data_IF_721711100451
#
_entry.id   IF_721711100451
#
_cell.length_a   1.000
_cell.length_b   1.000
_cell.length_c   1.000
_cell.angle_alpha   90.00
_cell.angle_beta   90.00
_cell.angle_gamma   90.00
#
_symmetry.space_group_name_H-M   'P 1'
#
loop_
_entity.id
_entity.type
_entity.pdbx_description
1 polymer ?
#
# COMPACT_ATOMS: atom_id res chain seq x y z
N UNK A 1 -1.40 -19.96 -1.81
CA UNK A 1 -1.97 -20.26 -2.95
C UNK A 1 -1.24 -18.72 -3.59
N UNK A 2 -0.18 -18.52 -4.79
CA UNK A 2 -0.29 -17.44 -5.17
C UNK A 2 -1.81 -17.12 -5.64
N UNK A 3 -2.15 -16.19 -5.87
CA UNK A 3 -3.34 -15.40 -6.88
C UNK A 3 -3.11 -15.65 -8.20
N UNK A 4 -4.33 -16.35 -8.71
CA UNK A 4 -4.97 -16.35 -9.99
C UNK A 4 -6.33 -15.95 -10.56
N UNK A 5 -6.26 -15.26 -11.31
CA UNK A 5 -7.46 -14.48 -12.34
C UNK A 5 -8.39 -15.53 -12.90
N UNK A 6 -8.39 -16.86 -12.30
CA UNK A 6 -8.55 -18.31 -13.11
C UNK A 6 -10.33 -18.57 -12.04
N UNK A 7 -11.34 -18.97 -12.71
CA UNK A 7 -12.35 -19.70 -12.01
C UNK A 7 -11.82 -21.21 -10.93
N UNK A 8 -11.21 -21.67 -11.57
CA UNK A 8 -10.25 -22.34 -10.51
C UNK A 8 -9.47 -22.03 -9.15
N UNK A 9 -9.36 -21.21 -9.34
CA UNK A 9 -8.59 -20.06 -8.27
C UNK A 9 -9.99 -20.04 -7.27
N UNK A 10 -10.89 -19.15 -8.14
CA UNK A 10 -12.00 -18.99 -7.20
C UNK A 10 -12.53 -20.15 -6.22
N UNK A 11 -13.11 -20.74 -6.90
CA UNK A 11 -13.52 -22.25 -6.37
C UNK A 11 -12.48 -22.88 -5.14
N UNK A 12 -11.16 -23.20 -5.59
CA UNK A 12 -10.54 -23.31 -4.44
C UNK A 12 -10.19 -22.30 -3.08
N UNK A 13 -10.56 -20.94 -3.07
CA UNK A 13 -10.74 -19.55 -2.65
C UNK A 13 -12.03 -20.23 -1.46
N UNK A 14 -13.21 -20.75 -2.38
CA UNK A 14 -14.50 -20.54 -1.89
C UNK A 14 -14.82 -21.96 -1.06
N UNK A 15 -13.91 -23.14 -1.54
CA UNK A 15 -13.90 -24.06 -0.40
C UNK A 15 -13.02 -23.64 0.77
N UNK A 16 -11.56 -23.13 0.94
CA UNK A 16 -10.81 -23.34 2.20
C UNK A 16 -11.87 -21.82 2.98
N UNK A 17 -12.43 -20.90 2.23
CA UNK A 17 -13.23 -20.03 2.99
C UNK A 17 -14.08 -20.99 3.83
N UNK A 18 -15.20 -21.87 2.92
CA UNK A 18 -16.57 -22.83 3.83
C UNK A 18 -15.56 -23.30 4.91
N UNK A 19 -14.43 -24.23 4.63
CA UNK A 19 -13.71 -24.39 5.64
C UNK A 19 -13.22 -23.84 6.86
N UNK A 20 -12.72 -22.65 6.35
CA UNK A 20 -12.47 -21.41 7.31
C UNK A 20 -13.65 -21.57 8.82
N UNK A 21 -14.47 -21.44 7.80
CA UNK A 21 -16.05 -20.75 8.16
C UNK A 21 -16.66 -21.94 9.23
N UNK A 22 -16.49 -23.18 8.89
CA UNK A 22 -16.62 -24.25 9.72
C UNK A 22 -15.97 -24.53 10.77
N UNK A 23 -14.76 -23.68 11.39
CA UNK A 23 -14.01 -23.53 12.11
C UNK A 23 -14.49 -22.82 13.12
N UNK A 24 -15.15 -21.76 12.66
CA UNK A 24 -15.44 -20.59 13.79
C UNK A 24 -16.63 -21.20 14.82
N UNK A 25 -15.98 -20.66 16.02
CA UNK A 25 -17.15 -20.76 17.30
C UNK A 25 -18.71 -19.88 16.53
N UNK A 26 -18.64 -19.02 15.83
CA UNK A 26 -19.96 -18.50 15.76
C UNK A 26 -20.48 -18.50 14.52
N UNK A 27 -22.08 -18.39 14.76
CA UNK A 27 -23.33 -18.85 13.75
C UNK A 27 -22.71 -17.92 12.62
N UNK A 28 -22.86 -18.57 10.95
CA UNK A 28 -23.31 -18.06 9.97
C UNK A 28 -24.07 -16.70 9.54
N UNK A 29 -24.95 -16.56 10.67
CA UNK A 29 -26.14 -15.76 10.59
C UNK A 29 -25.33 -14.06 11.48
N UNK A 30 -24.43 -14.15 11.84
CA UNK A 30 -23.17 -13.13 12.58
C UNK A 30 -22.44 -12.46 11.26
N UNK A 31 -22.21 -13.01 10.19
CA UNK A 31 -21.30 -12.71 9.07
C UNK A 31 -22.03 -11.76 8.07
N UNK A 32 -21.43 -10.47 8.05
CA UNK A 32 -22.24 -9.56 7.10
C UNK A 32 -21.51 -9.25 5.80
N UNK A 33 -20.44 -10.11 5.47
CA UNK A 33 -19.85 -10.29 4.57
C UNK A 33 -18.53 -10.00 4.43
N UNK A 34 -18.01 -10.31 3.22
CA UNK A 34 -16.55 -11.03 2.53
C UNK A 34 -15.96 -9.37 2.22
N UNK A 35 -15.34 -8.66 2.76
CA UNK A 35 -14.19 -7.71 2.23
C UNK A 35 -12.52 -8.30 1.43
N UNK A 36 -12.84 -7.97 0.35
CA UNK A 36 -11.80 -8.44 -0.74
C UNK A 36 -10.60 -7.41 -1.36
N UNK A 37 -9.58 -7.59 0.05
CA UNK A 37 -8.23 -6.47 -0.56
C UNK A 37 -7.52 -6.76 -1.58
N UNK A 38 -7.11 -5.93 -2.12
CA UNK A 38 -6.37 -6.40 -3.70
C UNK A 38 -5.82 -4.49 -4.15
N UNK A 39 -4.45 -5.26 -4.36
CA UNK A 39 -3.62 -4.27 -5.05
C UNK A 39 -3.92 -4.24 -6.15
N UNK A 40 -4.61 -2.91 -6.61
CA UNK A 40 -5.48 -2.07 -7.94
C UNK A 40 -6.51 -0.92 -7.69
N UNK A 41 -6.67 -0.65 -8.30
CA UNK A 41 -7.79 0.51 -8.25
C UNK A 41 -9.05 -0.27 -8.56
N UNK A 42 -10.07 0.06 -7.45
CA UNK A 42 -11.19 -0.28 -7.76
C UNK A 42 -12.26 0.65 -8.04
N UNK A 43 -13.37 0.46 -8.56
CA UNK A 43 -14.22 1.14 -8.91
C UNK A 43 -14.83 1.76 -8.10
N UNK A 44 -15.89 2.86 -8.10
CA UNK A 44 -16.27 3.72 -6.69
C UNK A 44 -17.37 3.03 -6.05
N UNK A 45 -17.94 1.56 -6.69
CA UNK A 45 -19.03 0.71 -6.36
C UNK A 45 -18.60 0.04 -5.31
N UNK A 46 -17.18 -0.79 -5.60
CA UNK A 46 -16.28 -1.69 -4.81
C UNK A 46 -16.50 -2.95 -6.04
N UNK A 47 -17.17 -2.63 -6.74
CA UNK A 47 -17.40 -3.98 -7.91
C UNK A 47 -16.42 -3.76 -8.67
N UNK A 48 -15.83 -3.15 -9.49
CA UNK A 48 -14.61 -4.34 -10.33
C UNK A 48 -12.99 -3.48 -10.66
N UNK A 49 -12.21 -4.26 -10.86
CA UNK A 49 -11.00 -3.44 -10.69
C UNK A 49 -10.90 -3.14 -12.46
N UNK A 50 -10.75 -1.75 -12.09
CA UNK A 50 -10.33 -0.38 -12.94
C UNK A 50 -8.96 -0.31 -13.54
N UNK A 51 -7.87 -1.24 -12.52
CA UNK A 51 -6.44 -1.02 -13.01
C UNK A 51 -6.19 -2.47 -11.82
N UNK A 52 -5.18 -3.16 -12.36
CA UNK A 52 -4.94 -4.31 -11.63
C UNK A 52 -3.50 -5.01 -11.99
N UNK A 53 -2.41 -4.04 -12.26
CA UNK A 53 -1.77 -4.56 -13.23
C UNK A 53 -0.69 -5.23 -12.65
N UNK A 54 -0.27 -5.36 -11.49
CA UNK A 54 0.37 -6.31 -10.35
C UNK A 54 -0.07 -7.87 -10.21
N UNK A 55 -1.36 -7.93 -10.22
CA UNK A 55 -2.34 -8.98 -9.92
C UNK A 55 -2.99 -9.37 -11.54
N UNK A 56 -2.22 -9.15 -12.41
CA UNK A 56 -2.92 -9.09 -13.89
C UNK A 56 -4.13 -9.35 -13.76
N UNK A 57 -4.86 -8.73 -13.67
CA UNK A 57 -6.68 -8.79 -12.76
C UNK A 57 -7.27 -7.26 -13.57
N UNK A 58 -6.93 -6.85 -13.86
CA UNK A 58 -7.82 -5.64 -14.63
C UNK A 58 -9.06 -6.45 -15.01
N UNK A 59 -9.99 -5.22 -14.74
CA UNK A 59 -11.66 -6.27 -15.31
C UNK A 59 -12.16 -7.20 -14.41
N UNK A 60 -11.32 -7.72 -13.56
CA UNK A 60 -11.96 -8.84 -12.37
C UNK A 60 -12.77 -8.10 -11.81
N UNK A 61 -14.77 -8.65 -11.83
CA UNK A 61 -15.49 -8.11 -11.11
C UNK A 61 -15.82 -9.22 -9.91
N UNK A 62 -16.36 -8.19 -9.13
CA UNK A 62 -16.98 -9.37 -7.52
C UNK A 62 -18.07 -9.98 -8.06
N UNK A 63 -18.51 -10.17 -9.35
CA UNK A 63 -19.58 -11.13 -9.81
C UNK A 63 -18.85 -12.41 -10.08
N UNK A 64 -17.33 -12.66 -10.96
CA UNK A 64 -16.59 -13.85 -11.21
C UNK A 64 -16.27 -14.25 -9.79
N UNK A 65 -15.79 -13.46 -8.54
CA UNK A 65 -15.69 -14.06 -7.36
C UNK A 65 -16.91 -14.80 -6.48
N UNK A 66 -17.64 -13.76 -6.75
CA UNK A 66 -18.54 -13.86 -5.33
C UNK A 66 -19.59 -15.22 -5.68
N UNK A 67 -19.73 -15.73 -7.03
CA UNK A 67 -20.60 -16.60 -7.28
C UNK A 67 -20.16 -17.99 -6.19
N UNK A 68 -18.92 -18.27 -6.11
CA UNK A 68 -18.35 -19.19 -5.35
C UNK A 68 -18.07 -19.02 -3.82
N UNK A 69 -18.53 -17.75 -3.16
CA UNK A 69 -18.32 -17.29 -1.65
C UNK A 69 -20.01 -17.20 -1.11
N UNK A 70 -19.95 -17.77 0.29
CA UNK A 70 -21.36 -17.72 0.70
C UNK A 70 -22.03 -16.56 0.99
N UNK A 71 -21.40 -15.40 0.69
CA UNK A 71 -21.97 -14.09 1.49
C UNK A 71 -21.61 -12.96 0.27
N UNK A 72 -22.26 -11.41 0.44
CA UNK A 72 -22.18 -10.71 -0.03
C UNK A 72 -20.95 -10.63 -0.11
N UNK A 73 -20.28 -9.84 -1.15
CA UNK A 73 -18.85 -9.29 -1.49
C UNK A 73 -18.41 -7.92 -1.55
N UNK A 74 -17.37 -7.03 -1.64
CA UNK A 74 -17.13 -6.22 -2.03
C UNK A 74 -15.45 -5.95 -2.27
N UNK A 75 -15.16 -5.15 -2.90
CA UNK A 75 -13.80 -5.03 -3.10
C UNK A 75 -13.19 -3.53 -2.68
N UNK A 76 -11.70 -3.74 -2.41
CA UNK A 76 -11.43 -2.35 -1.50
C UNK A 76 -9.99 -2.73 -1.90
N UNK A 77 -9.17 -1.02 -2.19
CA UNK A 77 -7.71 -0.59 -2.66
C UNK A 77 -6.81 -1.31 -1.09
N UNK A 78 -5.84 -1.95 -1.57
CA UNK A 78 -4.85 -2.19 0.12
C UNK A 78 -4.57 -0.90 0.87
N UNK A 79 -4.31 -0.26 0.39
CA UNK A 79 -3.77 1.03 1.26
C UNK A 79 -5.18 2.12 1.67
N UNK A 80 -6.08 1.90 1.09
CA UNK A 80 -7.77 2.20 1.86
C UNK A 80 -7.71 1.61 2.68
N UNK A 81 -7.48 0.08 2.45
CA UNK A 81 -8.16 -0.71 3.79
C UNK A 81 -7.33 -1.04 4.98
N UNK A 82 -5.38 -0.63 4.47
CA UNK A 82 -4.68 -0.47 5.91
C UNK A 82 -4.79 0.82 6.36
N UNK A 83 -5.31 2.23 5.52
CA UNK A 83 -5.68 3.25 6.38
C UNK A 83 -6.83 3.51 6.91
N UNK A 84 -7.65 2.56 7.08
CA UNK A 84 -9.41 2.58 7.50
C UNK A 84 -8.90 1.99 9.15
N UNK A 85 -7.38 1.44 8.87
CA UNK A 85 -7.60 1.17 10.66
C UNK A 85 -7.06 1.82 11.28
N UNK A 86 -5.66 2.72 10.44
CA UNK A 86 -5.23 4.52 11.51
C UNK A 86 -6.86 5.27 11.59
N UNK A 87 -7.34 5.15 10.62
CA UNK A 87 -9.12 6.40 11.00
C UNK A 87 -9.44 5.45 12.11
N UNK A 88 -9.89 4.47 12.50
CA UNK A 88 -10.45 3.58 13.58
C UNK A 88 -9.55 4.23 15.05
N UNK A 89 -8.43 3.80 14.84
CA UNK A 89 -7.61 4.28 15.80
C UNK A 89 -7.24 5.40 16.44
N UNK A 90 -7.50 6.81 15.33
CA UNK A 90 -7.38 8.21 15.22
C UNK A 90 -8.31 8.46 14.69
N UNK A 91 -9.23 8.75 15.33
CA UNK A 91 -10.85 9.38 14.99
C UNK A 91 -10.97 10.70 14.76
N UNK A 92 -9.53 11.76 15.21
CA UNK A 92 -9.79 12.73 15.31
C UNK A 92 -8.62 13.01 13.97
N UNK A 93 -7.84 12.24 13.39
CA UNK A 93 -7.44 12.56 12.51
C UNK A 93 -7.75 12.41 11.08
N UNK A 94 -8.24 13.47 11.05
CA UNK A 94 -9.64 13.70 9.06
C UNK A 94 -8.79 13.77 8.04
N UNK A 95 -7.50 14.19 8.43
CA UNK A 95 -6.55 14.59 7.18
C UNK A 95 -5.47 13.88 7.49
N UNK A 96 -4.91 13.11 5.95
CA UNK A 96 -3.52 12.44 6.01
C UNK A 96 -3.14 11.95 4.87
N UNK A 97 -1.74 12.44 4.33
CA UNK A 97 -1.23 11.34 3.52
C UNK A 97 -1.27 10.10 3.70
N UNK A 98 -1.36 9.04 3.60
CA UNK A 98 -1.13 7.48 4.34
C UNK A 98 0.25 6.88 3.09
N UNK A 99 0.85 6.52 3.65
CA UNK A 99 1.77 5.07 2.34
C UNK A 99 1.87 4.14 3.09
N UNK A 100 1.26 3.15 2.05
CA UNK A 100 1.45 1.94 2.44
C UNK A 100 2.67 1.00 2.14
N UNK A 101 3.91 1.09 2.60
CA UNK A 101 5.20 0.77 2.32
C UNK A 101 5.31 -0.80 2.43
N UNK A 102 4.93 -1.56 1.40
CA UNK A 102 5.53 -3.38 1.34
C UNK A 102 6.06 -3.43 0.00
N UNK A 103 6.37 -4.85 0.06
CA UNK A 103 6.74 -4.93 -1.59
C UNK A 103 6.77 -3.75 -2.59
N UNK A 104 5.31 -4.08 -3.15
CA UNK A 104 4.91 -2.58 -3.63
C UNK A 104 4.41 -1.81 -3.14
N UNK A 105 4.68 -0.17 -3.30
CA UNK A 105 4.14 0.71 -2.71
C UNK A 105 2.50 1.09 -3.43
N UNK A 106 2.10 1.68 -2.09
CA UNK A 106 0.34 1.96 -2.68
C UNK A 106 0.32 3.25 -1.57
N UNK A 107 -0.92 4.11 -2.11
CA UNK A 107 -1.19 4.99 -1.08
C UNK A 107 -2.77 5.21 -1.00
N UNK A 108 -3.35 6.21 0.13
CA UNK A 108 -4.13 6.80 -0.02
C UNK A 108 -4.20 8.32 0.68
N UNK A 109 -5.28 8.98 0.21
CA UNK A 109 -5.72 10.38 0.40
C UNK A 109 -6.70 10.55 1.54
N UNK A 110 -6.58 10.57 2.62
CA UNK A 110 -7.43 10.99 3.76
C UNK A 110 -7.50 12.72 3.81
N UNK A 111 -9.38 13.20 3.57
CA UNK A 111 -9.71 14.56 3.60
C UNK A 111 -11.08 14.41 4.17
N UNK A 112 -11.21 14.95 5.26
CA UNK A 112 -12.12 14.88 5.87
C UNK A 112 -12.91 13.86 6.58
N UNK A 113 -12.08 12.81 7.00
CA UNK A 113 -12.46 11.49 7.39
C UNK A 113 -12.16 10.87 6.50
N UNK A 114 -12.78 10.96 4.70
CA UNK A 114 -13.10 9.87 3.79
C UNK A 114 -11.75 10.15 2.42
N UNK A 115 -11.61 8.45 2.18
CA UNK A 115 -10.77 8.19 1.27
C UNK A 115 -11.11 9.55 -0.22
N UNK A 116 -10.09 10.16 -0.48
CA UNK A 116 -10.12 11.22 -1.92
C UNK A 116 -9.67 10.03 -2.92
N UNK A 117 -10.43 9.86 -3.98
CA UNK A 117 -10.50 9.01 -4.66
C UNK A 117 -10.08 10.30 -6.44
N UNK A 118 -10.22 10.99 -6.74
CA UNK A 118 -10.30 11.89 -7.67
C UNK A 118 -11.32 11.34 -8.74
N UNK A 119 -11.89 11.69 -9.59
CA UNK A 119 -12.61 11.57 -11.06
C UNK A 119 -12.53 10.04 -11.70
N UNK A 120 -11.18 9.50 -11.41
CA UNK A 120 -10.88 8.45 -12.15
C UNK A 120 -10.18 7.58 -11.39
N UNK A 121 -10.64 7.99 -10.06
CA UNK A 121 -10.01 7.19 -9.09
C UNK A 121 -8.65 6.78 -9.04
N UNK A 122 -8.04 7.93 -9.36
CA UNK A 122 -6.35 7.92 -9.31
C UNK A 122 -5.63 8.87 -8.47
N UNK A 123 -6.43 8.93 -7.56
CA UNK A 123 -6.16 10.20 -5.95
C UNK A 123 -5.42 9.38 -5.16
N UNK A 124 -4.19 9.30 -5.03
CA UNK A 124 -3.64 8.52 -3.93
C UNK A 124 -2.28 7.86 -4.53
N UNK A 125 -2.67 7.79 -6.09
CA UNK A 125 -1.89 6.81 -6.70
C UNK A 125 -0.44 7.39 -6.27
N UNK A 126 0.14 8.06 -5.97
CA UNK A 126 1.54 8.23 -5.85
C UNK A 126 2.55 7.67 -5.53
N UNK A 127 2.89 6.49 -5.85
CA UNK A 127 3.39 5.58 -6.02
C UNK A 127 4.27 5.66 -7.45
N UNK A 128 3.11 5.95 -8.08
CA UNK A 128 3.38 6.55 -9.82
C UNK A 128 4.09 8.52 -10.08
N UNK A 129 4.26 8.69 -9.18
CA UNK A 129 4.94 10.27 -9.44
C UNK A 129 6.53 9.88 -9.31
N UNK A 130 6.98 10.75 -10.80
CA UNK A 130 8.13 10.69 -10.86
C UNK A 130 9.01 11.40 -9.55
N UNK A 131 10.07 10.43 -9.08
CA UNK A 131 11.07 10.60 -7.88
C UNK A 131 12.57 11.56 -8.34
N UNK A 132 12.99 10.30 -9.49
CA UNK A 132 13.81 10.15 -10.17
C UNK A 132 13.86 10.67 -12.00
N UNK A 133 13.74 11.04 -12.68
CA UNK A 133 13.42 11.49 -14.19
C UNK A 133 15.30 10.50 -14.26
N UNK A 134 14.17 9.68 -15.44
CA UNK A 134 14.93 8.59 -16.48
C UNK A 134 15.82 7.56 -15.33
N UNK A 135 15.04 7.68 -14.00
CA UNK A 135 15.15 6.55 -13.20
C UNK A 135 15.09 5.05 -13.88
N UNK A 136 15.18 4.20 -12.47
CA UNK A 136 14.62 2.48 -12.56
C UNK A 136 13.46 2.51 -13.39
N UNK A 137 13.14 1.27 -14.41
CA UNK A 137 11.76 1.20 -15.19
C UNK A 137 11.00 0.48 -13.73
N UNK A 138 9.49 1.01 -13.67
CA UNK A 138 8.00 1.00 -13.30
C UNK A 138 7.23 0.11 -14.31
N UNK A 139 6.78 -0.80 -13.06
CA UNK A 139 5.78 -2.17 -13.73
C UNK A 139 4.83 -1.57 -14.93
N UNK A 140 4.05 0.01 -14.36
CA UNK A 140 3.20 1.20 -14.96
C UNK A 140 3.82 1.36 -16.35
N UNK A 141 5.38 1.55 -16.60
CA UNK A 141 5.49 1.84 -18.38
C UNK A 141 6.43 2.66 -18.16
N UNK A 142 6.22 3.52 -17.11
CA UNK A 142 7.37 5.06 -16.78
C UNK A 142 8.69 4.33 -16.27
N UNK A 143 9.29 5.72 -15.99
CA UNK A 143 10.81 5.56 -15.18
C UNK A 143 10.90 6.41 -14.19
N UNK A 144 11.54 6.01 -13.18
CA UNK A 144 11.90 6.87 -12.08
C UNK A 144 10.65 6.88 -10.90
N UNK A 145 9.59 6.05 -11.17
CA UNK A 145 8.40 6.49 -10.14
C UNK A 145 9.07 6.05 -8.75
N UNK A 146 8.17 6.91 -7.83
CA UNK A 146 8.13 6.56 -6.53
C UNK A 146 8.49 4.90 -6.02
N UNK A 147 7.65 4.16 -6.73
CA UNK A 147 7.37 2.41 -6.22
C UNK A 147 9.14 1.88 -6.44
N UNK A 148 10.36 2.88 -7.54
CA UNK A 148 11.07 2.15 -7.86
C UNK A 148 12.26 2.69 -6.90
N UNK A 149 12.03 3.10 -6.22
CA UNK A 149 12.64 3.72 -4.67
C UNK A 149 12.48 4.23 -3.39
N UNK A 150 11.40 3.74 -3.39
CA UNK A 150 10.54 3.67 -1.95
C UNK A 150 9.58 2.62 -1.82
N UNK A 151 9.03 1.64 -2.27
CA UNK A 151 8.93 -0.14 -2.11
C UNK A 151 9.80 -0.81 -1.08
N UNK A 152 9.35 -1.54 -0.60
CA UNK A 152 10.34 -2.59 -0.60
C UNK A 152 11.39 -3.12 -1.08
N UNK A 153 10.46 -4.06 -2.08
CA UNK A 153 11.66 -4.22 -3.18
C UNK A 153 12.57 -3.18 -3.46
N UNK A 154 12.62 -2.25 -3.69
CA UNK A 154 13.40 -0.85 -4.06
C UNK A 154 15.09 -0.99 -2.80
N UNK A 155 14.47 -1.29 -1.37
CA UNK A 155 15.28 -1.21 -0.63
C UNK A 155 15.93 -2.48 -0.38
N UNK A 156 15.53 -3.34 -0.86
CA UNK A 156 16.16 -4.61 -0.65
C UNK A 156 16.46 -5.55 -1.56
N UNK A 157 17.99 -6.47 -1.40
CA UNK A 157 18.37 -7.04 -2.56
C UNK A 157 17.72 -8.13 -2.64
N UNK A 158 18.57 -8.86 -3.87
CA UNK A 158 17.66 -10.70 -4.06
C UNK A 158 17.83 -11.55 -2.62
N UNK A 159 16.89 -11.84 -2.41
CA UNK A 159 16.89 -12.95 -1.19
C UNK A 159 16.99 -11.95 0.24
N UNK A 160 17.23 -11.02 0.62
CA UNK A 160 17.40 -10.35 1.60
C UNK A 160 15.91 -9.95 2.48
N UNK A 161 15.41 -10.06 3.55
CA UNK A 161 14.47 -9.63 4.39
C UNK A 161 14.52 -8.52 4.74
N UNK A 162 13.03 -7.90 5.22
CA UNK A 162 13.66 -6.73 6.04
C UNK A 162 14.29 -6.88 7.90
N UNK A 163 13.74 -8.24 8.18
CA UNK A 163 14.95 -8.86 9.29
C UNK A 163 16.25 -8.02 8.94
N UNK A 164 16.97 -8.97 7.84
CA UNK A 164 18.38 -8.72 7.91
C UNK A 164 18.69 -7.37 7.20
N UNK A 165 18.29 -6.77 6.20
CA UNK A 165 18.25 -5.26 6.29
C UNK A 165 18.62 -4.85 7.85
N UNK A 166 17.41 -4.64 8.39
CA UNK A 166 17.06 -3.70 9.47
C UNK A 166 18.56 -4.02 10.68
N UNK A 167 18.83 -5.68 10.68
CA UNK A 167 19.71 -6.16 11.90
C UNK A 167 21.17 -5.22 11.30
N UNK A 168 21.17 -5.36 9.75
CA UNK A 168 22.91 -5.07 9.31
C UNK A 168 22.92 -3.23 9.78
N UNK A 169 21.65 -3.00 9.03
CA UNK A 169 21.58 -1.53 9.53
C UNK A 169 21.84 -0.73 11.16
N UNK A 170 21.22 -1.37 11.85
CA UNK A 170 21.52 -1.29 13.18
C UNK A 170 22.87 -1.61 14.28
N UNK A 171 23.35 -2.46 13.17
CA UNK A 171 24.91 -2.70 13.44
C UNK A 171 25.88 -1.33 12.88
N UNK A 172 25.55 -0.65 12.05
CA UNK A 172 25.96 0.78 11.45
C UNK A 172 27.20 -0.22 10.28
N UNK A 173 26.78 -1.13 9.42
CA UNK A 173 27.31 -1.71 8.15
C UNK A 173 27.28 -0.62 7.17
N UNK A 174 28.63 -0.13 7.12
CA UNK A 174 27.98 0.81 6.05
C UNK A 174 27.32 1.00 4.38
N UNK A 175 27.50 -0.62 3.72
CA UNK A 175 26.07 -0.37 2.85
C UNK A 175 24.91 -0.43 3.24
N UNK A 176 24.72 -0.79 4.07
CA UNK A 176 22.87 -0.67 4.72
C UNK A 176 23.16 0.71 5.05
N UNK A 177 24.02 1.70 5.51
CA UNK A 177 23.48 2.85 5.76
C UNK A 177 23.61 3.67 4.37
N UNK A 178 24.10 3.83 3.57
CA UNK A 178 24.04 4.39 2.59
C UNK A 178 22.62 4.18 1.76
N UNK A 179 22.31 2.48 1.48
CA UNK A 179 21.06 2.20 1.28
C UNK A 179 19.72 2.55 2.14
N UNK A 180 19.93 3.17 3.41
CA UNK A 180 18.83 3.49 4.03
C UNK A 180 18.92 4.94 3.86
N UNK A 181 20.13 5.77 3.88
CA UNK A 181 20.32 7.18 3.45
C UNK A 181 19.26 7.20 2.16
N UNK A 182 20.29 6.37 0.90
CA UNK A 182 19.18 6.81 -0.20
C UNK A 182 17.69 6.72 -0.42
N UNK A 183 17.14 5.80 0.28
CA UNK A 183 15.72 5.32 0.51
C UNK A 183 15.58 6.91 0.98
N UNK A 184 15.57 6.84 2.13
CA UNK A 184 15.09 8.29 2.80
C UNK A 184 15.13 9.70 2.01
N UNK A 185 16.29 9.63 1.50
CA UNK A 185 16.31 10.92 0.71
C UNK A 185 14.95 10.87 -0.60
N UNK A 186 14.83 9.66 -1.10
CA UNK A 186 14.02 9.40 -1.99
C UNK A 186 12.72 9.73 -1.65
N UNK A 187 12.37 9.39 -0.48
CA UNK A 187 11.09 9.53 0.23
C UNK A 187 10.69 10.83 0.90
N UNK A 188 12.14 11.44 1.13
CA UNK A 188 11.95 12.71 1.15
C UNK A 188 11.29 13.56 0.54
N UNK A 189 12.21 13.49 -0.60
CA UNK A 189 11.36 14.11 -2.29
C UNK A 189 9.78 13.95 -2.38
N UNK A 190 9.77 12.52 -2.32
CA UNK A 190 7.99 12.06 -2.37
C UNK A 190 6.90 13.14 -1.17
N UNK A 191 7.75 12.90 0.22
CA UNK A 191 6.91 13.56 0.91
C UNK A 191 6.71 15.49 0.23
N UNK A 192 7.51 15.90 0.49
CA UNK A 192 7.63 17.25 0.40
C UNK A 192 7.17 17.82 -1.49
N UNK A 193 7.03 16.76 -2.31
CA UNK A 193 6.43 17.33 -3.85
C UNK A 193 5.19 16.81 -3.04
N UNK A 194 4.63 16.22 -2.25
CA UNK A 194 3.44 16.12 -2.15
C UNK A 194 2.85 17.09 -0.84
N UNK A 195 3.76 17.77 -0.29
CA UNK A 195 3.30 18.90 0.75
C UNK A 195 3.01 19.94 0.02
N UNK A 196 3.51 20.17 -1.54
CA UNK A 196 3.24 21.41 -2.43
C UNK A 196 2.04 21.49 -2.51
N UNK A 197 1.30 20.27 -2.72
CA UNK A 197 0.08 19.59 -3.06
C UNK A 197 -1.05 20.11 -1.89
N UNK A 198 -0.64 19.08 -1.16
CA UNK A 198 -1.67 19.41 0.19
C UNK A 198 -0.56 18.71 1.24
N UNK A 199 -0.88 19.82 2.56
CA UNK A 199 -0.26 20.23 3.24
C UNK A 199 -0.94 19.20 4.57
N UNK A 200 -0.51 18.01 4.37
CA UNK A 200 -1.20 17.31 5.58
C UNK A 200 -0.61 16.01 5.99
N UNK A 201 -0.97 15.29 7.26
CA UNK A 201 0.42 14.72 8.12
C UNK A 201 0.30 13.69 7.16
N UNK A 202 1.49 13.20 7.39
CA UNK A 202 2.12 11.64 6.68
C UNK A 202 2.41 10.36 7.69
N UNK A 203 1.76 9.46 7.23
CA UNK A 203 1.40 8.56 8.12
C UNK A 203 2.54 7.92 7.30
N UNK A 204 3.73 6.57 7.85
CA UNK A 204 4.33 5.68 7.02
C UNK A 204 3.69 4.29 7.69
N UNK A 205 3.06 3.90 6.82
CA UNK A 205 2.48 2.51 7.16
C UNK A 205 2.89 0.99 6.08
N UNK A 206 2.47 -0.19 6.34
CA UNK A 206 3.28 -1.00 5.81
C UNK A 206 3.93 -2.18 6.20
N UNK A 207 4.64 -3.08 5.52
CA UNK A 207 5.25 -4.18 6.18
C UNK A 207 6.60 -3.49 7.12
N UNK A 208 6.75 -2.01 6.48
CA UNK A 208 8.34 -0.88 6.54
C UNK A 208 7.78 -0.41 8.02
N UNK A 209 7.00 -0.17 8.39
CA UNK A 209 6.67 0.55 9.93
C UNK A 209 7.14 -0.18 11.07
N UNK A 210 6.97 -1.08 11.54
CA UNK A 210 7.63 -1.98 12.85
C UNK A 210 9.46 -1.59 12.51
N UNK A 211 10.04 -1.53 11.85
CA UNK A 211 10.95 -1.49 11.64
C UNK A 211 11.61 0.07 11.71
N UNK A 212 10.73 1.02 11.89
CA UNK A 212 11.43 2.55 11.55
C UNK A 212 11.31 2.89 13.14
N UNK A 213 12.21 3.66 13.26
CA UNK A 213 12.37 4.30 14.58
C UNK A 213 12.59 5.80 15.03
N UNK A 214 12.34 6.17 16.33
CA UNK A 214 12.55 7.86 16.53
C UNK A 214 13.58 8.08 15.81
N UNK A 215 14.85 7.90 15.49
CA UNK A 215 15.93 7.97 15.12
C UNK A 215 15.51 8.45 13.40
N UNK A 216 15.18 7.48 12.84
CA UNK A 216 14.87 7.20 11.55
C UNK A 216 14.06 8.57 11.64
N UNK A 217 12.63 8.65 12.08
CA UNK A 217 11.73 9.61 11.96
C UNK A 217 12.75 10.90 12.02
N UNK A 218 13.37 11.39 13.10
CA UNK A 218 13.67 12.68 13.07
C UNK A 218 15.31 12.96 12.04
N UNK A 219 15.92 11.90 11.81
CA UNK A 219 16.21 11.86 10.69
C UNK A 219 15.95 12.08 9.28
N UNK A 220 14.61 11.66 9.15
CA UNK A 220 13.58 11.94 7.54
C UNK A 220 13.10 13.27 7.88
N UNK A 221 12.69 13.85 9.33
CA UNK A 221 12.37 15.68 9.41
C UNK A 221 13.33 16.27 9.29
N UNK A 222 14.35 16.14 9.48
CA UNK A 222 16.02 16.77 9.22
C UNK A 222 15.78 17.17 7.65
N UNK A 223 16.01 15.75 7.14
CA UNK A 223 15.44 16.10 5.53
C UNK A 223 15.10 16.54 4.87
N UNK A 224 13.74 16.68 5.30
CA UNK A 224 12.73 17.38 4.93
C UNK A 224 12.57 18.82 4.73
N UNK A 225 13.21 19.21 6.51
CA UNK A 225 12.98 20.64 6.69
C UNK A 225 14.24 21.22 5.61
N UNK A 226 15.82 20.38 5.32
CA UNK A 226 16.55 21.08 4.42
C UNK A 226 15.98 21.11 2.89
N UNK A 227 14.96 20.38 2.49
CA UNK A 227 14.64 19.90 1.10
C UNK A 227 13.59 21.20 1.11
N UNK A 228 12.84 21.52 1.77
CA UNK A 228 11.33 22.44 1.62
C UNK A 228 11.95 23.82 1.55
N UNK A 229 11.02 24.59 0.59
CA UNK A 229 11.01 25.81 0.62
C UNK A 229 10.34 26.70 1.76
N UNK A 230 10.09 25.85 2.88
CA UNK A 230 9.34 26.72 4.03
C UNK A 230 9.41 26.07 5.27
#
# INVERSE_FOLDING_TARGET
VPFSNTPDYFELLGEKLTHFLSSLAYPSSSILGIGIVLQGLISADGKTVTYGKILNCTGLTVSAISKYLPFPCTMIHDAEAAATLELWQQPEKKNAIFFHIRENLSGALIVNGKFLKGCELKSGVFEHMTIIPDGKPCYCGKRGCMETCCSVSALLKENETLDDFFLHLRKKEHSYEERWLSYLSALTIAIDNLHMVIDYDVILGGSIAPYITDTDIDLLLSKIQKASAF
#
